data_IF_474902125425
#
_entry.id   IF_474902125425
#
_cell.length_a   1.000
_cell.length_b   1.000
_cell.length_c   1.000
_cell.angle_alpha   90.00
_cell.angle_beta   90.00
_cell.angle_gamma   90.00
#
_symmetry.space_group_name_H-M   'P 1'
#
loop_
_entity.id
_entity.type
_entity.pdbx_description
1 polymer ?
#
# COMPACT_ATOMS: atom_id res chain seq x y z
N UNK A 1 -83.11 -68.03 20.13
CA UNK A 1 -81.76 -68.07 21.00
C UNK A 1 -80.80 -68.17 20.51
N UNK A 2 -79.55 -67.14 21.55
CA UNK A 2 -77.80 -67.25 21.26
C UNK A 2 -77.60 -69.20 21.21
N UNK A 3 -76.22 -69.16 20.48
CA UNK A 3 -75.16 -69.07 20.84
C UNK A 3 -73.63 -68.54 20.04
N UNK A 4 -72.99 -67.93 20.66
CA UNK A 4 -71.03 -68.28 20.95
C UNK A 4 -70.36 -68.86 19.43
N UNK A 5 -69.47 -67.66 19.27
CA UNK A 5 -68.14 -67.74 18.95
C UNK A 5 -67.41 -69.02 19.23
N UNK A 6 -66.72 -68.89 17.52
CA UNK A 6 -65.36 -69.85 18.43
C UNK A 6 -64.54 -69.00 16.96
N UNK A 7 -63.46 -68.57 17.36
CA UNK A 7 -62.18 -67.74 16.71
C UNK A 7 -61.57 -68.50 15.85
N UNK A 8 -61.22 -67.82 14.58
CA UNK A 8 -60.41 -68.48 13.41
C UNK A 8 -59.80 -69.61 12.91
N UNK A 9 -60.15 -69.80 12.30
CA UNK A 9 -59.53 -70.24 10.96
C UNK A 9 -59.51 -69.78 9.70
N UNK A 10 -57.83 -68.43 9.11
CA UNK A 10 -58.21 -67.88 8.29
C UNK A 10 -58.45 -69.12 6.73
N UNK A 11 -59.64 -68.51 6.34
CA UNK A 11 -60.17 -69.56 4.91
C UNK A 11 -59.62 -68.82 3.61
N UNK A 12 -57.92 -69.42 3.25
CA UNK A 12 -57.53 -69.17 2.38
C UNK A 12 -58.06 -68.70 1.72
N UNK A 13 -57.65 -67.70 1.46
CA UNK A 13 -58.31 -66.82 -0.43
C UNK A 13 -57.57 -68.06 -1.50
N UNK A 14 -58.40 -68.52 -2.78
CA UNK A 14 -58.19 -69.52 -3.12
C UNK A 14 -56.38 -68.84 -3.64
N UNK A 15 -55.35 -69.49 -3.53
CA UNK A 15 -54.13 -69.49 -4.04
C UNK A 15 -53.96 -68.09 -5.55
N UNK A 16 -55.15 -68.41 -6.55
CA UNK A 16 -55.82 -67.47 -7.48
C UNK A 16 -56.15 -66.31 -7.25
N UNK A 17 -57.24 -66.15 -6.36
CA UNK A 17 -57.93 -64.86 -6.16
C UNK A 17 -56.84 -63.93 -5.08
N UNK A 18 -55.75 -64.48 -4.30
CA UNK A 18 -54.75 -63.74 -3.49
C UNK A 18 -53.54 -63.48 -4.52
N UNK A 19 -53.28 -64.15 -5.79
CA UNK A 19 -52.64 -63.98 -6.72
C UNK A 19 -53.32 -62.65 -7.53
N UNK A 20 -54.01 -62.69 -7.99
CA UNK A 20 -55.24 -61.56 -8.46
C UNK A 20 -55.14 -60.49 -8.21
N UNK A 21 -55.33 -60.00 -6.58
CA UNK A 21 -55.18 -58.93 -5.73
C UNK A 21 -54.17 -58.52 -5.73
N UNK A 22 -52.74 -59.67 -5.03
CA UNK A 22 -51.62 -58.75 -5.76
C UNK A 22 -50.81 -58.54 -7.06
N UNK A 23 -51.07 -59.08 -8.00
CA UNK A 23 -51.17 -58.31 -9.28
C UNK A 23 -51.48 -57.29 -9.72
N UNK A 24 -52.96 -57.11 -9.15
CA UNK A 24 -53.70 -56.09 -9.45
C UNK A 24 -53.06 -54.82 -8.58
N UNK A 25 -52.31 -54.78 -7.38
CA UNK A 25 -51.75 -54.36 -6.17
C UNK A 25 -50.29 -53.64 -7.26
N UNK A 26 -50.11 -54.40 -7.61
CA UNK A 26 -48.77 -54.36 -8.14
C UNK A 26 -49.01 -53.60 -9.57
N UNK A 27 -49.71 -53.96 -10.39
CA UNK A 27 -50.32 -53.04 -11.32
C UNK A 27 -50.76 -51.67 -11.08
N UNK A 28 -50.86 -51.67 -10.07
CA UNK A 28 -51.49 -50.15 -9.44
C UNK A 28 -50.62 -49.23 -8.44
N UNK A 29 -49.75 -49.96 -8.26
CA UNK A 29 -48.45 -49.25 -7.82
C UNK A 29 -47.14 -49.18 -8.87
N UNK A 30 -47.26 -49.86 -9.76
CA UNK A 30 -46.09 -49.59 -10.98
C UNK A 30 -47.12 -48.39 -12.06
N UNK A 31 -48.64 -48.35 -11.55
CA UNK A 31 -49.20 -47.25 -12.31
C UNK A 31 -48.68 -45.84 -11.56
N UNK A 32 -48.72 -46.15 -10.21
CA UNK A 32 -48.66 -45.19 -8.92
C UNK A 32 -47.46 -44.63 -9.45
N UNK A 33 -46.14 -45.56 -9.58
CA UNK A 33 -44.76 -44.95 -9.64
C UNK A 33 -44.67 -44.85 -10.93
N UNK A 34 -45.15 -44.80 -11.90
CA UNK A 34 -45.20 -44.22 -13.45
C UNK A 34 -45.75 -42.59 -13.17
N UNK A 35 -46.78 -42.52 -12.42
CA UNK A 35 -47.80 -41.26 -12.66
C UNK A 35 -46.83 -40.15 -11.57
N UNK A 36 -45.71 -40.94 -10.43
CA UNK A 36 -44.96 -40.37 -9.38
C UNK A 36 -44.26 -39.56 -10.76
N UNK A 37 -43.16 -40.54 -11.49
CA UNK A 37 -42.28 -40.27 -11.75
C UNK A 37 -42.95 -39.23 -13.22
N UNK A 38 -43.38 -39.02 -13.90
CA UNK A 38 -44.04 -37.97 -14.53
C UNK A 38 -44.67 -36.86 -14.04
N UNK A 39 -44.91 -36.77 -12.78
CA UNK A 39 -44.89 -35.52 -11.84
C UNK A 39 -43.62 -35.18 -11.81
N UNK A 40 -42.51 -35.87 -11.55
CA UNK A 40 -41.58 -35.20 -11.28
C UNK A 40 -40.52 -34.91 -12.49
N UNK A 41 -40.48 -35.33 -13.35
CA UNK A 41 -40.09 -35.24 -14.77
C UNK A 41 -40.46 -33.82 -14.86
N UNK A 42 -42.08 -33.37 -14.98
CA UNK A 42 -43.06 -32.59 -15.34
C UNK A 42 -42.12 -31.07 -14.19
N UNK A 43 -41.97 -30.96 -13.41
CA UNK A 43 -41.28 -30.24 -12.20
C UNK A 43 -39.88 -30.09 -12.35
N UNK A 44 -39.37 -31.06 -12.46
CA UNK A 44 -37.90 -30.70 -13.29
C UNK A 44 -38.05 -29.89 -14.49
N UNK A 45 -38.66 -30.20 -15.82
CA UNK A 45 -38.66 -29.11 -17.06
C UNK A 45 -39.42 -27.87 -16.24
N UNK A 46 -40.41 -27.97 -15.89
CA UNK A 46 -40.75 -26.42 -15.48
C UNK A 46 -39.50 -25.51 -14.87
N UNK A 47 -38.86 -25.81 -13.38
CA UNK A 47 -37.54 -25.51 -12.95
C UNK A 47 -36.08 -25.26 -14.51
N UNK A 48 -36.33 -25.98 -15.17
CA UNK A 48 -34.80 -26.25 -16.03
C UNK A 48 -35.61 -24.83 -16.84
N UNK A 49 -36.54 -24.88 -17.36
CA UNK A 49 -37.76 -23.68 -17.87
C UNK A 49 -37.34 -22.43 -17.46
N UNK A 50 -37.71 -22.10 -16.26
CA UNK A 50 -37.95 -20.73 -15.46
C UNK A 50 -36.23 -20.65 -15.24
N UNK A 51 -35.06 -21.66 -14.71
CA UNK A 51 -33.99 -21.05 -14.98
C UNK A 51 -33.53 -20.84 -16.51
N UNK A 52 -33.76 -21.25 -17.61
CA UNK A 52 -33.23 -20.72 -18.26
C UNK A 52 -33.95 -19.22 -19.09
N UNK A 53 -35.15 -19.47 -18.14
CA UNK A 53 -35.78 -17.88 -18.45
C UNK A 53 -35.07 -16.73 -17.38
N UNK A 54 -34.59 -16.98 -16.06
CA UNK A 54 -33.77 -16.13 -15.09
C UNK A 54 -32.40 -16.23 -16.08
N UNK A 55 -31.99 -16.94 -16.78
CA UNK A 55 -30.44 -16.58 -16.78
C UNK A 55 -30.40 -15.82 -18.63
N UNK A 56 -31.71 -16.12 -19.04
CA UNK A 56 -32.07 -14.50 -20.28
C UNK A 56 -32.14 -13.73 -19.99
N UNK A 57 -32.98 -13.42 -18.82
CA UNK A 57 -33.49 -12.01 -18.30
C UNK A 57 -31.80 -11.56 -17.57
N UNK A 58 -30.98 -12.42 -16.20
CA UNK A 58 -30.08 -11.46 -15.95
C UNK A 58 -29.26 -11.08 -17.48
N UNK A 59 -29.01 -12.08 -18.56
CA UNK A 59 -28.07 -11.71 -19.38
C UNK A 59 -28.59 -10.26 -20.25
N UNK A 60 -29.61 -10.64 -20.28
CA UNK A 60 -29.79 -9.02 -20.49
C UNK A 60 -30.37 -7.68 -19.84
N UNK A 61 -30.58 -7.84 -18.68
CA UNK A 61 -30.34 -6.83 -17.23
C UNK A 61 -28.51 -6.86 -17.93
N UNK A 62 -27.87 -7.54 -17.87
CA UNK A 62 -25.80 -7.22 -17.65
C UNK A 62 -26.15 -6.64 -19.05
N UNK A 63 -26.46 -6.76 -20.49
CA UNK A 63 -26.12 -5.85 -21.42
C UNK A 63 -26.48 -4.57 -20.94
N UNK A 64 -27.70 -4.54 -21.17
CA UNK A 64 -28.08 -3.03 -20.32
C UNK A 64 -27.24 -2.15 -19.37
N UNK A 65 -26.68 -3.00 -18.76
CA UNK A 65 -25.93 -2.66 -17.69
C UNK A 65 -24.60 -2.17 -17.97
N UNK A 66 -24.20 -2.95 -19.08
CA UNK A 66 -22.91 -2.68 -19.77
C UNK A 66 -22.94 -1.40 -20.89
N UNK A 67 -24.22 -1.19 -21.06
CA UNK A 67 -24.36 0.16 -22.51
C UNK A 67 -24.50 1.27 -21.56
N UNK A 68 -25.08 0.91 -20.14
CA UNK A 68 -25.28 2.26 -19.28
C UNK A 68 -23.98 3.02 -19.17
N UNK A 69 -23.16 2.01 -18.38
CA UNK A 69 -21.75 2.08 -18.04
C UNK A 69 -21.01 2.83 -19.07
N UNK A 70 -21.25 1.68 -20.58
CA UNK A 70 -20.52 2.46 -21.17
C UNK A 70 -20.64 4.26 -21.81
N UNK A 71 -22.17 3.97 -22.03
CA UNK A 71 -22.50 5.45 -21.86
C UNK A 71 -22.03 6.55 -21.19
N UNK A 72 -22.04 6.00 -19.71
CA UNK A 72 -21.35 7.12 -18.49
C UNK A 72 -19.76 7.20 -18.84
N UNK A 73 -19.12 6.19 -19.33
CA UNK A 73 -17.73 6.53 -19.03
C UNK A 73 -17.39 7.25 -20.50
N UNK A 74 -18.16 7.42 -21.46
CA UNK A 74 -18.08 8.28 -22.46
C UNK A 74 -18.19 9.85 -22.15
N UNK A 75 -19.52 9.68 -21.30
CA UNK A 75 -19.72 11.01 -20.63
C UNK A 75 -18.71 11.75 -19.83
N UNK A 76 -18.18 10.69 -18.55
CA UNK A 76 -17.61 11.43 -17.77
C UNK A 76 -15.57 11.18 -18.53
N UNK A 77 -15.42 10.76 -19.71
CA UNK A 77 -14.10 10.85 -20.34
C UNK A 77 -13.76 12.15 -20.61
N UNK A 78 -14.45 12.92 -20.80
CA UNK A 78 -14.30 14.24 -21.43
C UNK A 78 -14.01 14.81 -20.11
N UNK A 79 -14.50 14.90 -19.32
CA UNK A 79 -14.57 15.92 -17.74
C UNK A 79 -13.41 14.95 -17.31
N UNK A 80 -13.13 13.82 -17.11
CA UNK A 80 -11.98 13.52 -16.90
C UNK A 80 -10.43 13.80 -17.59
N UNK A 81 -10.68 13.89 -18.79
CA UNK A 81 -9.53 14.30 -19.61
C UNK A 81 -9.08 15.96 -18.88
N UNK A 82 -10.28 16.73 -18.96
CA UNK A 82 -10.31 17.93 -18.88
C UNK A 82 -9.67 18.31 -17.51
N UNK A 83 -10.09 17.81 -16.81
CA UNK A 83 -9.32 17.65 -15.24
C UNK A 83 -7.92 17.50 -15.24
N UNK A 84 -7.74 16.12 -15.85
CA UNK A 84 -6.35 15.90 -15.74
C UNK A 84 -5.57 16.50 -16.42
N UNK A 85 -5.72 17.30 -17.70
CA UNK A 85 -5.16 18.19 -17.97
C UNK A 85 -5.16 19.91 -17.38
N UNK A 86 -5.91 20.03 -16.48
CA UNK A 86 -5.78 20.88 -15.85
C UNK A 86 -5.25 20.86 -14.20
N UNK A 87 -5.18 19.60 -13.78
CA UNK A 87 -4.31 19.47 -12.76
C UNK A 87 -2.78 19.58 -13.18
N UNK A 88 -2.59 18.98 -14.35
CA UNK A 88 -0.87 18.86 -15.04
C UNK A 88 -0.64 20.32 -15.61
N UNK A 89 -1.23 21.57 -15.63
CA UNK A 89 -0.84 22.82 -16.21
C UNK A 89 -0.99 23.17 -14.33
N UNK A 90 -1.63 23.06 -13.38
CA UNK A 90 -1.27 23.45 -12.02
C UNK A 90 -0.30 22.70 -11.37
N UNK A 91 0.39 21.77 -11.70
CA UNK A 91 1.29 20.63 -10.81
C UNK A 91 2.40 21.80 -11.89
N UNK A 92 2.55 21.73 -12.76
CA UNK A 92 3.36 22.35 -13.69
C UNK A 92 3.80 24.25 -13.41
N UNK A 93 2.76 25.05 -12.78
CA UNK A 93 2.64 26.51 -12.43
C UNK A 93 4.03 26.30 -10.92
N UNK A 94 2.94 25.05 -9.81
CA UNK A 94 3.42 25.23 -8.39
C UNK A 94 4.84 24.44 -8.60
N UNK A 95 5.26 23.59 -9.47
CA UNK A 95 6.67 23.86 -9.97
C UNK A 95 7.78 24.79 -10.37
N UNK A 96 7.07 25.41 -11.49
CA UNK A 96 7.95 26.63 -11.51
C UNK A 96 7.86 28.01 -10.84
N UNK A 97 7.03 28.15 -9.91
CA UNK A 97 6.69 28.62 -8.91
C UNK A 97 7.80 28.13 -7.83
N UNK A 98 8.12 27.12 -7.42
CA UNK A 98 9.20 26.39 -6.32
C UNK A 98 10.87 26.80 -7.15
N UNK A 99 10.60 26.47 -8.01
CA UNK A 99 11.93 26.63 -8.77
C UNK A 99 12.24 27.98 -9.02
N UNK A 100 11.41 29.18 -8.87
CA UNK A 100 11.48 31.07 -8.96
C UNK A 100 11.91 31.01 -7.70
N UNK A 101 10.94 30.87 -6.71
CA UNK A 101 10.96 31.01 -5.24
C UNK A 101 12.98 30.66 -4.63
N UNK A 102 13.35 29.72 -5.14
CA UNK A 102 14.79 28.66 -5.09
C UNK A 102 15.82 29.76 -5.82
N UNK A 103 15.40 30.10 -6.70
CA UNK A 103 16.61 31.07 -7.81
C UNK A 103 16.20 32.41 -6.92
N UNK A 104 15.29 32.99 -6.35
CA UNK A 104 15.52 34.19 -5.69
C UNK A 104 16.24 33.91 -4.20
N UNK A 105 15.53 33.12 -3.93
CA UNK A 105 16.68 32.41 -2.17
C UNK A 105 17.95 32.36 -2.43
N UNK A 106 18.74 32.87 -3.44
CA UNK A 106 20.22 32.05 -3.56
C UNK A 106 20.75 30.89 -2.99
N UNK A 107 20.32 30.33 -2.51
CA UNK A 107 20.11 28.74 -1.88
C UNK A 107 21.31 27.94 -2.66
N UNK A 108 22.64 27.79 -1.58
CA UNK A 108 23.70 27.03 -1.86
C UNK A 108 23.19 25.78 -2.16
N UNK A 109 21.87 24.84 -1.51
CA UNK A 109 21.41 23.75 -1.33
C UNK A 109 20.73 23.30 -2.27
N UNK A 110 21.28 21.79 -2.45
CA UNK A 110 21.09 21.02 -4.48
C UNK A 110 19.34 21.20 -3.87
N UNK A 111 18.95 20.66 -4.76
CA UNK A 111 17.26 20.34 -5.51
C UNK A 111 17.12 19.30 -4.86
N UNK A 112 16.39 18.62 -4.02
CA UNK A 112 15.83 17.53 -3.54
C UNK A 112 15.27 16.41 -4.41
N UNK A 113 15.11 17.30 -5.87
CA UNK A 113 14.29 16.25 -6.97
C UNK A 113 15.71 15.63 -7.70
N UNK A 114 16.50 16.65 -7.67
CA UNK A 114 17.89 16.24 -8.58
C UNK A 114 18.97 15.77 -8.22
N UNK A 115 19.16 14.47 -8.03
CA UNK A 115 19.98 13.31 -7.96
C UNK A 115 21.26 13.66 -8.07
N UNK A 116 21.75 14.18 -9.56
CA UNK A 116 22.62 15.18 -9.61
C UNK A 116 23.32 16.44 -9.08
N UNK A 117 22.66 17.17 -8.48
CA UNK A 117 22.98 18.24 -8.14
C UNK A 117 23.05 17.81 -6.02
N UNK A 118 22.43 16.75 -5.56
CA UNK A 118 22.85 15.98 -4.59
C UNK A 118 24.19 15.27 -4.31
N UNK A 119 24.30 14.57 -5.35
CA UNK A 119 25.85 14.07 -5.93
C UNK A 119 27.25 14.85 -5.99
N UNK A 120 26.38 15.99 -6.63
CA UNK A 120 27.40 17.30 -6.57
C UNK A 120 27.67 18.23 -5.37
N UNK A 121 26.77 18.48 -4.38
CA UNK A 121 26.83 18.78 -3.40
C UNK A 121 27.67 17.79 -2.63
N UNK A 122 27.51 16.58 -2.24
CA UNK A 122 28.21 15.60 -1.85
C UNK A 122 29.73 15.57 -1.92
N UNK A 123 29.98 15.80 -3.30
CA UNK A 123 31.39 16.20 -3.81
C UNK A 123 32.07 17.23 -3.27
N UNK A 124 31.59 18.01 -3.27
CA UNK A 124 32.15 19.29 -3.21
C UNK A 124 32.35 19.44 -1.73
N UNK A 125 31.20 18.84 -0.53
CA UNK A 125 31.44 18.91 0.79
C UNK A 125 32.39 17.97 1.12
N UNK A 126 32.91 17.01 0.69
CA UNK A 126 33.63 15.73 1.17
C UNK A 126 35.08 16.40 1.00
N UNK A 127 35.13 17.68 -0.65
CA UNK A 127 36.49 17.80 -0.46
C UNK A 127 36.69 19.42 0.20
N UNK A 128 35.14 19.72 1.05
CA UNK A 128 35.44 21.15 1.49
C UNK A 128 37.08 21.09 2.67
N UNK A 129 37.82 21.66 2.85
CA UNK A 129 38.03 21.43 4.32
C UNK A 129 37.81 22.40 4.85
N UNK A 130 37.04 22.13 6.23
CA UNK A 130 36.77 22.83 7.54
C UNK A 130 37.76 23.42 8.38
N UNK A 131 38.08 24.71 8.33
CA UNK A 131 39.06 25.53 9.39
C UNK A 131 38.95 25.32 10.84
N UNK A 132 37.39 24.94 11.14
CA UNK A 132 37.28 25.62 12.57
C UNK A 132 35.52 24.53 13.32
N UNK A 133 35.74 24.26 14.21
CA UNK A 133 34.20 23.75 14.65
C UNK A 133 33.32 24.57 14.29
N UNK A 134 32.91 25.95 14.34
CA UNK A 134 31.71 26.55 14.17
C UNK A 134 31.45 26.36 12.79
N UNK A 135 32.35 26.18 11.54
CA UNK A 135 32.28 26.17 9.89
C UNK A 135 31.44 24.87 10.31
N UNK A 136 32.26 23.72 10.63
CA UNK A 136 31.23 22.16 10.27
C UNK A 136 30.67 22.01 10.83
N UNK A 137 29.74 22.62 12.17
CA UNK A 137 28.10 22.62 12.79
C UNK A 137 27.46 23.09 11.78
N UNK A 138 27.72 24.25 11.15
CA UNK A 138 26.77 24.81 10.45
C UNK A 138 26.85 24.15 8.97
N UNK A 139 27.76 23.50 8.41
CA UNK A 139 27.41 22.87 7.45
C UNK A 139 26.85 21.03 7.95
N UNK A 140 26.53 20.95 9.22
CA UNK A 140 25.86 19.64 9.59
C UNK A 140 24.61 20.38 9.84
N UNK A 141 24.47 21.10 9.74
CA UNK A 141 23.13 22.04 9.93
C UNK A 141 22.42 21.73 9.10
N UNK A 142 23.70 22.76 7.37
CA UNK A 142 23.32 22.41 6.27
C UNK A 142 22.57 20.78 5.47
N UNK A 143 23.66 20.15 6.48
CA UNK A 143 22.96 18.95 5.39
C UNK A 143 21.96 18.44 6.09
N UNK A 144 21.45 18.35 7.04
CA UNK A 144 20.49 18.09 7.50
C UNK A 144 19.13 18.60 6.77
N UNK A 145 19.20 20.05 6.98
CA UNK A 145 18.23 20.94 6.05
C UNK A 145 18.27 20.26 3.87
N UNK A 146 19.42 19.47 3.94
CA UNK A 146 19.18 18.65 2.79
C UNK A 146 18.77 17.18 3.04
N UNK A 147 19.11 16.80 3.75
CA UNK A 147 18.32 15.48 3.78
C UNK A 147 16.86 15.56 4.25
N UNK A 148 16.48 16.50 5.33
CA UNK A 148 14.98 16.73 5.45
C UNK A 148 14.26 17.09 4.40
N UNK A 149 15.01 17.52 3.35
CA UNK A 149 14.47 17.90 1.85
C UNK A 149 13.72 17.12 0.75
N UNK A 150 14.90 15.81 1.17
CA UNK A 150 14.90 14.85 0.00
C UNK A 150 14.14 14.12 0.86
N UNK A 151 13.83 13.84 1.89
CA UNK A 151 12.98 13.09 2.45
C UNK A 151 11.20 13.43 2.21
N UNK A 152 11.21 14.58 2.19
CA UNK A 152 10.02 15.23 1.72
C UNK A 152 9.34 15.09 0.38
N UNK A 153 10.53 15.46 -0.41
CA UNK A 153 10.37 15.26 -1.88
C UNK A 153 10.27 13.55 -2.14
N UNK A 154 10.93 12.49 -1.45
CA UNK A 154 10.97 10.93 -1.48
C UNK A 154 9.28 10.69 -0.94
N UNK A 155 8.35 11.12 -0.32
CA UNK A 155 7.75 10.76 0.53
C UNK A 155 6.79 11.36 -0.28
N UNK A 156 6.89 12.46 -1.03
CA UNK A 156 5.99 12.44 -2.60
C UNK A 156 5.90 11.38 -4.32
N UNK A 157 6.74 10.65 -3.76
CA UNK A 157 6.57 10.01 -4.96
C UNK A 157 6.23 8.77 -4.64
N UNK A 158 5.62 8.57 -5.83
CA UNK A 158 4.67 6.84 -5.62
C UNK A 158 5.46 5.69 -5.03
N UNK A 159 4.87 4.70 -4.08
CA UNK A 159 5.79 3.39 -4.09
C UNK A 159 6.37 2.83 -4.66
N UNK A 160 6.29 2.64 -6.20
CA UNK A 160 6.86 2.31 -6.74
C UNK A 160 7.89 3.13 -7.65
N UNK A 161 8.25 3.74 -7.53
CA UNK A 161 9.40 4.64 -7.89
C UNK A 161 10.73 4.01 -7.62
N UNK A 162 11.04 4.05 -8.88
CA UNK A 162 12.57 3.16 -9.01
C UNK A 162 13.90 3.62 -8.32
N UNK A 163 13.45 5.19 -8.14
CA UNK A 163 14.51 6.11 -7.90
C UNK A 163 14.81 6.32 -6.19
N UNK A 164 13.67 5.24 -5.07
CA UNK A 164 13.50 5.86 -3.78
C UNK A 164 14.77 5.40 -3.07
N UNK A 165 15.31 4.08 -3.63
CA UNK A 165 16.64 3.40 -3.21
C UNK A 165 18.24 4.33 -3.32
N UNK A 166 17.92 5.34 -4.13
CA UNK A 166 18.85 5.93 -4.85
C UNK A 166 18.89 6.91 -4.17
N UNK A 167 18.21 7.83 -3.39
CA UNK A 167 17.58 8.88 -2.38
C UNK A 167 18.05 8.89 -1.22
N UNK A 168 17.65 7.42 -0.69
CA UNK A 168 17.71 6.54 0.21
C UNK A 168 19.42 6.76 1.04
N UNK A 169 19.79 6.21 -0.34
CA UNK A 169 21.33 5.51 -0.32
C UNK A 169 21.89 7.36 -0.07
N UNK A 170 21.53 8.44 -0.88
CA UNK A 170 22.54 9.37 -0.93
C UNK A 170 21.79 10.37 0.72
N UNK A 171 20.90 10.20 1.33
CA UNK A 171 20.35 10.24 2.57
C UNK A 171 22.00 9.48 3.79
N UNK A 172 21.87 8.10 3.46
CA UNK A 172 22.63 7.61 3.94
C UNK A 172 24.41 7.90 4.05
N UNK A 173 24.80 8.51 2.76
CA UNK A 173 25.93 9.26 2.69
C UNK A 173 26.09 10.77 2.77
N UNK A 174 24.87 11.16 3.03
CA UNK A 174 25.27 12.56 3.77
C UNK A 174 25.44 12.10 5.17
N UNK A 175 24.78 11.10 6.02
CA UNK A 175 24.87 11.11 7.24
C UNK A 175 25.78 10.60 7.88
N UNK A 176 26.54 9.58 6.97
CA UNK A 176 28.27 9.35 7.35
C UNK A 176 29.01 10.71 6.53
N UNK A 177 29.07 10.91 5.74
CA UNK A 177 30.35 12.31 5.96
C UNK A 177 29.82 13.26 7.04
N UNK A 178 28.61 13.46 7.42
CA UNK A 178 28.37 14.15 8.84
C UNK A 178 29.22 14.10 10.31
N UNK A 179 28.91 12.60 9.73
CA UNK A 179 29.76 12.12 11.13
C UNK A 179 31.28 12.21 11.00
N UNK A 180 31.74 11.78 9.60
CA UNK A 180 33.35 11.69 9.77
C UNK A 180 34.12 13.63 9.66
N UNK A 181 33.15 14.46 9.34
CA UNK A 181 33.41 15.70 9.33
C UNK A 181 33.39 16.36 10.98
N UNK A 182 32.82 15.71 11.56
CA UNK A 182 32.41 16.43 13.20
C UNK A 182 33.75 15.38 13.64
N UNK A 183 33.90 14.03 13.51
CA UNK A 183 35.25 12.88 13.90
C UNK A 183 36.38 13.81 13.94
N UNK A 184 36.38 14.29 12.39
CA UNK A 184 37.90 14.80 12.21
C UNK A 184 38.16 15.86 12.48
N UNK A 185 37.51 16.75 12.97
CA UNK A 185 37.02 18.59 13.60
C UNK A 185 36.85 18.26 15.13
N UNK A 186 36.69 17.19 15.62
CA UNK A 186 37.01 16.46 16.76
C UNK A 186 38.80 16.28 17.56
N UNK A 187 38.93 15.40 16.55
CA UNK A 187 40.40 15.04 16.75
C UNK A 187 41.21 16.37 16.62
N UNK A 188 40.83 17.03 15.63
CA UNK A 188 41.89 18.09 15.34
C UNK A 188 41.42 19.68 16.61
N UNK A 189 40.16 19.78 17.32
CA UNK A 189 40.38 20.52 18.51
C UNK A 189 40.92 19.77 19.50
N UNK A 190 40.47 18.64 19.64
CA UNK A 190 41.28 17.85 21.02
C UNK A 190 42.81 18.13 20.88
N UNK A 191 43.94 17.77 19.40
CA UNK A 191 44.81 18.22 19.81
C UNK A 191 45.28 19.60 20.34
N UNK A 192 44.85 20.46 20.03
CA UNK A 192 44.52 21.89 20.04
C UNK A 192 44.81 21.95 21.54
N UNK A 193 43.63 21.87 22.11
CA UNK A 193 43.13 21.34 23.65
C UNK A 193 44.76 20.76 24.20
N UNK A 194 45.18 19.94 23.86
CA UNK A 194 46.52 19.06 24.28
C UNK A 194 47.56 20.57 24.67
N UNK A 195 48.18 21.27 23.26
CA UNK A 195 48.71 21.90 23.21
C UNK A 195 48.25 23.30 24.46
N UNK A 196 47.02 23.66 25.00
CA UNK A 196 46.50 24.62 25.65
C UNK A 196 47.11 24.72 27.11
N UNK A 197 47.61 25.83 27.39
CA UNK A 197 48.13 26.06 29.23
C UNK A 197 47.39 26.18 29.71
N UNK A 198 46.01 26.86 29.77
CA UNK A 198 44.67 26.73 30.50
C UNK A 198 43.67 25.71 30.34
N UNK A 199 42.91 25.61 31.18
CA UNK A 199 41.35 24.62 31.43
C UNK A 199 40.94 24.92 29.53
N UNK A 200 40.73 24.59 28.58
CA UNK A 200 39.98 25.31 27.55
C UNK A 200 38.55 24.83 27.61
N UNK A 201 37.83 25.98 27.55
CA UNK A 201 36.33 25.73 27.07
C UNK A 201 35.97 26.01 25.76
N UNK A 202 35.20 25.16 24.51
CA UNK A 202 34.64 25.35 23.53
C UNK A 202 33.45 25.15 23.61
N UNK A 203 32.48 26.10 22.60
CA UNK A 203 31.08 25.88 22.56
C UNK A 203 30.75 25.75 21.19
N UNK A 204 30.09 25.05 20.50
CA UNK A 204 29.20 26.19 19.34
C UNK A 204 27.83 25.16 19.14
N UNK A 205 27.05 26.25 18.98
CA UNK A 205 25.55 25.76 18.64
C UNK A 205 24.62 26.08 17.60
N UNK A 206 24.22 25.47 16.92
CA UNK A 206 23.23 25.81 15.95
C UNK A 206 21.55 25.52 16.57
N UNK A 207 20.59 25.43 15.88
CA UNK A 207 19.46 25.41 16.18
C UNK A 207 19.12 24.49 16.39
N UNK A 208 19.84 22.95 15.79
CA UNK A 208 19.42 21.70 16.06
C UNK A 208 21.01 21.07 16.63
N UNK A 209 21.87 21.52 16.41
CA UNK A 209 23.23 20.71 16.73
C UNK A 209 23.72 21.22 17.53
N UNK A 210 24.28 20.88 18.55
CA UNK A 210 25.42 21.50 19.88
C UNK A 210 26.56 20.88 20.34
N UNK A 211 27.33 21.47 20.42
CA UNK A 211 28.92 21.22 20.41
C UNK A 211 29.44 21.61 21.79
N UNK A 212 30.44 20.95 22.27
CA UNK A 212 30.79 21.79 23.32
C UNK A 212 31.78 20.67 23.70
N UNK A 213 32.93 21.16 24.47
CA UNK A 213 34.24 20.68 25.11
C UNK A 213 34.95 21.53 26.49
N UNK A 214 34.58 20.80 27.31
CA UNK A 214 35.13 21.26 28.79
C UNK A 214 36.31 20.82 28.97
N UNK A 215 37.81 20.70 29.51
CA UNK A 215 39.14 19.93 29.69
C UNK A 215 39.16 20.64 31.10
N UNK A 216 39.33 19.69 32.14
CA UNK A 216 40.43 20.46 32.91
C UNK A 216 41.79 19.38 33.39
N UNK A 217 42.67 20.26 33.35
CA UNK A 217 44.08 20.33 32.92
C UNK A 217 45.01 19.97 34.41
N UNK A 218 44.29 20.42 35.44
CA UNK A 218 44.62 20.77 36.61
C UNK A 218 44.54 19.09 37.31
N UNK A 219 44.91 17.97 36.91
CA UNK A 219 44.61 16.69 37.26
C UNK A 219 45.84 15.69 37.20
N UNK A 220 46.89 16.12 36.58
CA UNK A 220 48.25 15.66 36.42
C UNK A 220 49.33 16.32 36.91
N UNK A 221 49.08 16.31 38.03
CA UNK A 221 50.18 16.49 38.96
C UNK A 221 50.43 15.95 40.40
N UNK A 222 51.04 14.41 39.68
CA UNK A 222 52.11 13.59 40.52
C UNK A 222 53.62 13.46 39.87
#
# INVERSE_FOLDING_TARGET
MPPKAKKGKKGKKSKKQEQLELEKKLEEARLAEQAEQERLERERKEREEQERLRQIELARLREEEKKRIAEEEVEEATFRQSRAALLRIEAAAAKEKEEWTRYLACSNLPNPSSLAEINAYLSLWKESAANDMHTVIEECQQAFQVMRDIRGYVASLPETHSSVDLFENAITRIRTLTSEKIDEMTAKTLTEIEEAKEDPQRSVATENIKFGVWVNLEKNLK
#
